data_IF_980309484452
#
_entry.id   IF_980309484452
#
_cell.length_a   1.000
_cell.length_b   1.000
_cell.length_c   1.000
_cell.angle_alpha   90.00
_cell.angle_beta   90.00
_cell.angle_gamma   90.00
#
_symmetry.space_group_name_H-M   'P 1'
#
loop_
_entity.id
_entity.type
_entity.pdbx_description
1 polymer ?
#
# COMPACT_ATOMS: atom_id res chain seq x y z
N UNK A 1 -23.04 -12.45 8.35
CA UNK A 1 -22.71 -11.81 7.12
C UNK A 1 -21.63 -12.45 6.67
N UNK A 2 -21.65 -12.96 5.72
CA UNK A 2 -20.39 -13.87 4.83
C UNK A 2 -18.81 -13.03 4.82
N UNK A 3 -18.02 -13.12 5.40
CA UNK A 3 -16.39 -12.22 5.62
C UNK A 3 -16.14 -12.79 3.87
N UNK A 4 -15.82 -12.06 2.94
CA UNK A 4 -15.17 -12.40 2.30
C UNK A 4 -13.67 -12.81 2.52
N UNK A 5 -13.08 -13.80 2.51
CA UNK A 5 -11.92 -13.96 2.89
C UNK A 5 -10.81 -12.95 1.47
N UNK A 6 -10.40 -12.04 2.13
CA UNK A 6 -9.40 -11.32 0.53
C UNK A 6 -8.30 -12.05 0.53
N UNK A 7 -8.18 -12.95 -0.87
CA UNK A 7 -7.22 -13.68 -0.35
C UNK A 7 -5.72 -12.61 -1.45
N UNK A 8 -4.99 -12.47 -0.14
CA UNK A 8 -3.54 -11.98 -0.48
C UNK A 8 -2.97 -11.82 -0.79
N UNK A 9 -2.69 -11.62 -2.59
CA UNK A 9 -1.65 -11.94 -3.68
C UNK A 9 -0.35 -11.48 -3.86
N UNK A 10 0.74 -12.30 -3.32
CA UNK A 10 2.11 -11.81 -3.72
C UNK A 10 2.62 -11.65 -5.14
N UNK A 11 3.24 -10.42 -5.12
CA UNK A 11 3.57 -9.87 -6.70
C UNK A 11 5.18 -9.51 -6.23
N UNK A 12 6.22 -9.97 -7.22
CA UNK A 12 7.00 -9.27 -6.78
C UNK A 12 7.50 -8.08 -8.41
N UNK A 13 7.58 -7.15 -7.97
CA UNK A 13 8.17 -5.81 -8.72
C UNK A 13 9.78 -5.79 -9.06
N UNK A 14 10.39 -5.35 -10.24
CA UNK A 14 11.44 -4.86 -10.10
C UNK A 14 11.56 -3.39 -9.95
N UNK A 15 12.14 -2.90 -9.17
CA UNK A 15 12.23 -1.40 -9.41
C UNK A 15 13.55 -0.83 -9.22
N UNK A 16 13.91 0.22 -10.07
CA UNK A 16 15.82 0.74 -10.24
C UNK A 16 15.94 0.98 -9.22
N UNK A 17 16.95 0.54 -8.56
CA UNK A 17 17.70 0.52 -7.10
C UNK A 17 17.52 2.23 -6.09
N UNK A 18 17.72 3.32 -6.77
CA UNK A 18 17.23 4.45 -6.52
C UNK A 18 15.79 4.75 -5.75
N UNK A 19 15.05 3.83 -6.59
CA UNK A 19 13.58 4.20 -6.20
C UNK A 19 13.02 2.61 -5.38
N UNK A 20 13.86 1.82 -5.31
CA UNK A 20 13.71 1.02 -3.77
C UNK A 20 14.18 1.59 -2.31
N UNK A 21 15.57 2.47 -2.59
CA UNK A 21 15.93 2.90 -1.93
C UNK A 21 15.03 4.14 -1.11
N UNK A 22 14.44 5.05 -1.86
CA UNK A 22 13.32 5.73 -1.37
C UNK A 22 11.95 5.57 -0.65
N UNK A 23 11.90 4.32 -1.91
CA UNK A 23 10.48 3.69 -0.84
C UNK A 23 10.53 2.72 0.39
N UNK A 24 12.10 2.37 0.88
CA UNK A 24 12.67 1.99 1.70
C UNK A 24 12.56 2.96 3.22
N UNK A 25 13.13 3.78 2.51
CA UNK A 25 13.49 5.27 3.33
C UNK A 25 11.71 5.58 3.75
N UNK A 26 10.81 6.06 2.96
CA UNK A 26 9.45 6.61 3.33
C UNK A 26 8.95 5.62 3.99
N UNK A 27 8.92 4.12 3.79
CA UNK A 27 8.11 3.16 4.76
C UNK A 27 8.81 3.18 6.19
N UNK A 28 10.06 3.28 6.41
CA UNK A 28 10.80 3.47 7.49
C UNK A 28 10.17 4.81 8.35
N UNK A 29 10.18 5.73 7.57
CA UNK A 29 9.58 7.03 8.26
C UNK A 29 8.12 6.99 8.56
N UNK A 30 6.89 6.30 7.67
CA UNK A 30 5.97 6.08 8.07
C UNK A 30 5.43 5.01 9.10
N UNK A 31 6.60 4.32 9.24
CA UNK A 31 6.76 2.93 10.03
C UNK A 31 5.68 2.11 9.83
N UNK A 32 5.66 1.59 8.52
CA UNK A 32 4.69 0.47 7.81
C UNK A 32 5.77 -0.46 7.14
N UNK A 33 5.33 -1.38 6.57
CA UNK A 33 5.90 -2.04 5.46
C UNK A 33 5.86 -1.90 4.11
N UNK A 34 7.00 -1.44 3.13
CA UNK A 34 7.34 -1.06 1.87
C UNK A 34 5.59 -1.51 1.35
N UNK A 35 5.41 -3.05 1.29
CA UNK A 35 4.19 -3.29 0.62
C UNK A 35 3.09 -2.68 1.09
N UNK A 36 2.86 -2.34 2.05
CA UNK A 36 1.44 -1.65 2.87
C UNK A 36 1.91 0.01 2.10
N UNK A 37 2.84 0.60 2.15
CA UNK A 37 2.91 2.25 1.66
C UNK A 37 2.26 2.04 -0.11
N UNK A 38 3.22 1.04 -0.31
CA UNK A 38 2.95 0.50 -1.99
C UNK A 38 1.41 0.20 -2.46
N UNK A 39 0.69 -0.64 -1.55
CA UNK A 39 -0.45 -0.61 -1.48
C UNK A 39 -1.30 0.39 -1.63
N UNK A 40 -0.74 1.29 -0.37
CA UNK A 40 -2.01 2.49 -0.39
C UNK A 40 -1.13 3.55 -1.62
N UNK A 41 -0.04 4.11 -1.60
CA UNK A 41 -0.21 4.43 -3.01
C UNK A 41 -1.15 4.43 -3.94
N UNK A 42 -0.98 3.01 -4.24
CA UNK A 42 -2.01 2.28 -5.86
C UNK A 42 -3.48 2.71 -5.27
N UNK A 43 -3.72 2.37 -4.28
CA UNK A 43 -5.32 3.01 -4.13
C UNK A 43 -5.62 4.40 -4.12
N UNK A 44 -4.71 5.16 -3.72
CA UNK A 44 -4.69 6.70 -3.53
C UNK A 44 -5.13 7.18 -5.06
N UNK A 45 -4.00 6.81 -5.75
CA UNK A 45 -3.60 6.96 -7.75
C UNK A 45 -4.97 6.23 -8.40
N UNK A 46 -5.01 5.10 -7.62
CA UNK A 46 -6.48 4.00 -8.32
C UNK A 46 -7.71 5.38 -8.45
N UNK A 47 -7.98 5.61 -6.80
CA UNK A 47 -9.37 6.56 -6.47
C UNK A 47 -8.94 8.18 -7.35
N UNK A 48 -8.01 8.76 -6.90
CA UNK A 48 -7.57 9.90 -7.69
C UNK A 48 -8.41 9.82 -9.55
N UNK A 49 -7.73 8.42 -10.45
CA UNK A 49 -8.33 7.97 -11.30
C UNK A 49 -9.67 7.56 -11.75
N UNK A 50 -10.66 7.51 -10.45
CA UNK A 50 -11.68 7.55 -10.30
C UNK A 50 -11.92 5.87 -10.55
N UNK A 51 -11.34 4.75 -10.03
CA UNK A 51 -11.50 3.37 -10.45
C UNK A 51 -11.92 2.35 -8.64
N UNK A 52 -11.67 3.50 -7.91
CA UNK A 52 -11.68 3.07 -6.47
C UNK A 52 -12.85 4.22 -6.15
N UNK A 53 -13.91 3.59 -4.89
CA UNK A 53 -14.85 4.49 -4.44
C UNK A 53 -14.11 4.71 -3.12
N UNK A 54 -14.42 5.98 -2.43
CA UNK A 54 -13.74 6.34 -0.95
C UNK A 54 -13.69 5.75 0.13
N UNK A 55 -13.84 4.85 -0.07
CA UNK A 55 -14.46 4.25 0.92
C UNK A 55 -13.00 2.91 1.29
N UNK A 56 -12.26 3.38 0.85
CA UNK A 56 -11.16 1.95 1.00
C UNK A 56 -9.58 3.14 1.33
N UNK A 57 -9.82 3.52 2.44
CA UNK A 57 -8.93 4.17 3.15
C UNK A 57 -7.46 3.66 3.95
N UNK A 58 -6.34 4.15 3.81
CA UNK A 58 -5.04 3.41 4.29
C UNK A 58 -4.97 3.90 5.46
N UNK A 59 -5.76 3.11 6.23
CA UNK A 59 -5.83 3.42 7.74
C UNK A 59 -4.20 3.09 8.33
N UNK A 60 -3.25 3.69 8.88
CA UNK A 60 -2.11 3.57 9.91
C UNK A 60 -2.14 2.46 10.97
N UNK A 61 -1.59 1.62 11.10
CA UNK A 61 -1.58 0.95 11.70
C UNK A 61 -0.89 1.19 12.90
N UNK A 62 -1.82 0.95 14.14
CA UNK A 62 -1.51 1.40 15.51
C UNK A 62 0.05 0.81 16.10
N UNK A 63 0.90 1.29 16.86
CA UNK A 63 1.85 0.49 17.14
C UNK A 63 1.08 -0.31 18.40
N UNK A 64 1.68 -0.96 19.02
CA UNK A 64 1.84 -2.29 20.08
C UNK A 64 2.54 -2.46 20.74
#
# INVERSE_FOLDING_TARGET
>A
MKVKTISTVNVSVSLPPHLREIARQAAFDDNRSVSSLVACALKKHLRSEGYLDAETDCVPVPRH
#
